data_IF_437503794371
#
_entry.id   IF_437503794371
#
_cell.length_a   1.000
_cell.length_b   1.000
_cell.length_c   1.000
_cell.angle_alpha   90.00
_cell.angle_beta   90.00
_cell.angle_gamma   90.00
#
_symmetry.space_group_name_H-M   'P 1'
#
loop_
_entity.id
_entity.type
_entity.pdbx_description
1 polymer ?
#
# COMPACT_ATOMS: atom_id res chain seq x y z
N UNK A 1 -23.21 0.14 -11.77
CA UNK A 1 -22.41 -0.03 -10.67
C UNK A 1 -21.03 -0.53 -10.43
N UNK A 2 -21.73 -2.09 -10.35
CA UNK A 2 -20.92 -3.10 -10.41
C UNK A 2 -19.73 -3.69 -11.53
N UNK A 3 -20.18 -3.08 -12.56
CA UNK A 3 -19.28 -3.30 -14.02
C UNK A 3 -18.91 -2.25 -13.52
N UNK A 4 -18.94 -1.34 -14.05
CA UNK A 4 -17.76 -0.24 -14.12
C UNK A 4 -16.40 -0.74 -13.15
N UNK A 5 -16.67 -0.61 -11.99
CA UNK A 5 -15.23 -1.20 -11.07
C UNK A 5 -15.35 -2.41 -11.59
N UNK A 6 -15.60 -3.26 -11.79
CA UNK A 6 -14.81 -4.44 -12.68
C UNK A 6 -13.96 -4.07 -14.13
N UNK A 7 -14.35 -3.20 -14.47
CA UNK A 7 -13.60 -3.10 -16.32
C UNK A 7 -12.65 -1.83 -15.49
N UNK A 8 -12.35 -0.49 -14.48
CA UNK A 8 -11.62 0.27 -14.25
C UNK A 8 -10.69 -0.12 -13.38
N UNK A 9 -10.55 -1.37 -12.77
CA UNK A 9 -10.02 -2.09 -11.95
C UNK A 9 -8.59 -2.30 -12.81
N UNK A 10 -7.41 -2.08 -12.65
CA UNK A 10 -6.35 -2.12 -13.61
C UNK A 10 -6.26 -1.79 -14.66
N UNK A 11 -7.07 -1.13 -14.79
CA UNK A 11 -7.08 -0.23 -16.30
C UNK A 11 -6.01 0.71 -16.56
N UNK A 12 -5.31 1.15 -17.48
CA UNK A 12 -4.72 2.12 -17.87
C UNK A 12 -5.34 3.96 -18.21
N UNK A 13 -5.10 4.15 -17.23
CA UNK A 13 -5.74 5.68 -17.61
C UNK A 13 -4.86 6.86 -17.38
N UNK A 14 -5.04 8.12 -17.61
CA UNK A 14 -4.38 9.22 -16.41
C UNK A 14 -4.58 9.95 -15.17
N UNK A 15 -5.57 8.77 -14.23
CA UNK A 15 -5.24 9.07 -12.70
C UNK A 15 -5.96 7.37 -12.44
N UNK A 16 -5.41 7.81 -11.78
CA UNK A 16 -5.60 6.38 -10.64
C UNK A 16 -5.92 6.66 -8.72
N UNK A 17 -7.21 5.80 -8.69
CA UNK A 17 -7.43 6.07 -7.27
C UNK A 17 -7.36 4.30 -6.57
N UNK A 18 -6.54 4.52 -5.54
CA UNK A 18 -6.01 3.64 -4.59
C UNK A 18 -6.76 2.90 -4.15
N UNK A 19 -7.47 1.62 -4.65
CA UNK A 19 -8.21 0.54 -3.27
C UNK A 19 -7.76 0.53 -2.13
N UNK A 20 -6.36 0.09 -2.19
CA UNK A 20 -6.07 -0.27 -0.55
C UNK A 20 -5.27 0.61 -0.13
N UNK A 21 -4.87 0.65 1.27
CA UNK A 21 -3.84 1.16 1.64
C UNK A 21 -2.62 0.94 1.16
N UNK A 22 -1.32 1.40 0.92
CA UNK A 22 -0.20 1.31 0.56
C UNK A 22 0.96 1.74 0.44
N UNK A 23 2.31 1.27 0.35
CA UNK A 23 3.66 2.07 0.07
C UNK A 23 4.22 1.63 -0.94
N UNK A 24 4.49 2.90 -1.66
CA UNK A 24 5.73 2.48 -2.44
C UNK A 24 7.06 2.09 -2.60
N UNK A 25 7.96 1.10 -3.04
CA UNK A 25 9.32 1.01 -2.67
C UNK A 25 10.01 2.55 -2.65
N UNK A 26 11.00 2.47 -2.25
CA UNK A 26 11.64 3.62 -2.06
C UNK A 26 12.22 4.58 -3.60
N UNK A 27 12.13 3.39 -4.62
CA UNK A 27 12.82 3.86 -5.77
C UNK A 27 11.45 4.32 -6.73
N UNK A 28 9.97 3.71 -5.64
CA UNK A 28 9.13 4.13 -7.15
C UNK A 28 8.69 5.66 -5.94
N UNK A 29 8.69 6.16 -4.40
CA UNK A 29 8.13 7.17 -4.15
C UNK A 29 8.03 8.66 -5.16
N UNK A 30 9.27 8.66 -5.46
CA UNK A 30 9.42 10.40 -6.23
C UNK A 30 8.24 9.99 -7.63
N UNK A 31 8.03 9.20 -8.13
CA UNK A 31 7.24 9.09 -9.53
C UNK A 31 5.63 8.91 -8.60
N UNK A 32 5.88 7.94 -7.58
CA UNK A 32 4.57 7.85 -7.09
C UNK A 32 3.21 9.06 -6.49
N UNK A 33 4.64 9.61 -5.69
CA UNK A 33 3.89 11.26 -5.09
C UNK A 33 3.99 12.59 -6.20
N UNK A 34 4.53 12.20 -7.22
CA UNK A 34 4.45 13.40 -8.25
C UNK A 34 2.95 14.07 -8.55
N UNK A 35 2.23 14.49 -8.24
CA UNK A 35 1.11 15.82 -8.82
C UNK A 35 -0.18 14.66 -8.18
N UNK A 36 0.54 13.56 -6.88
CA UNK A 36 -0.59 13.16 -5.92
C UNK A 36 -1.47 13.93 -5.33
N UNK A 37 -2.56 13.30 -5.12
CA UNK A 37 -3.54 13.76 -4.09
C UNK A 37 -3.46 13.00 -2.87
N UNK A 38 -2.90 12.90 -1.52
CA UNK A 38 -3.14 11.72 -0.80
C UNK A 38 -2.91 12.15 0.66
N UNK A 39 -3.33 11.25 1.47
CA UNK A 39 -3.36 11.22 3.14
C UNK A 39 -2.24 10.33 3.28
N UNK A 40 -1.36 10.46 4.87
CA UNK A 40 -1.10 9.24 5.15
C UNK A 40 -1.62 8.28 6.43
N UNK A 41 -1.52 7.50 6.88
CA UNK A 41 -1.76 6.74 7.61
C UNK A 41 -0.33 6.34 8.03
N UNK A 42 -0.42 5.88 9.63
CA UNK A 42 0.51 5.55 10.57
C UNK A 42 -0.21 3.98 10.69
N UNK A 43 0.97 2.90 10.31
CA UNK A 43 1.23 1.99 10.66
C UNK A 43 2.12 1.24 11.86
N UNK A 44 1.93 1.00 12.52
CA UNK A 44 2.30 0.43 13.80
C UNK A 44 1.87 -1.22 14.53
N UNK A 45 1.63 -1.48 15.71
CA UNK A 45 1.25 -2.68 16.19
C UNK A 45 2.36 -3.66 17.12
N UNK A 46 1.93 -4.56 17.34
CA UNK A 46 2.84 -6.24 18.17
C UNK A 46 2.34 -6.70 17.11
N UNK A 47 3.36 -7.94 16.76
CA UNK A 47 3.08 -9.44 16.16
C UNK A 47 2.93 -10.27 17.19
N UNK A 48 1.56 -11.13 16.90
CA UNK A 48 1.32 -11.87 17.35
C UNK A 48 1.83 -13.52 16.84
N UNK A 49 2.71 -14.23 17.57
CA UNK A 49 2.71 -15.75 17.10
C UNK A 49 2.21 -16.73 18.16
N UNK A 50 2.25 -17.75 18.07
CA UNK A 50 1.49 -18.59 19.17
C UNK A 50 2.96 -19.67 19.52
N UNK A 51 4.27 -19.33 18.87
CA UNK A 51 5.49 -19.45 19.36
C UNK A 51 6.58 -18.84 19.29
N UNK A 52 6.35 -17.54 19.54
CA UNK A 52 7.27 -16.66 19.88
C UNK A 52 6.35 -15.30 21.06
N UNK A 53 7.72 -14.58 21.44
CA UNK A 53 7.43 -13.38 21.92
C UNK A 53 6.93 -12.39 20.96
N UNK A 54 6.48 -11.60 21.83
CA UNK A 54 5.60 -10.74 21.24
C UNK A 54 6.64 -9.17 21.33
N UNK A 55 6.82 -9.02 19.60
CA UNK A 55 7.70 -8.10 18.95
C UNK A 55 7.06 -6.86 18.39
N UNK A 56 7.75 -5.50 18.86
CA UNK A 56 7.07 -4.52 17.85
C UNK A 56 7.26 -4.93 16.40
N UNK A 57 6.31 -3.85 15.79
CA UNK A 57 6.28 -3.94 14.46
C UNK A 57 7.03 -2.62 13.99
N UNK A 58 7.91 -2.97 12.80
CA UNK A 58 8.58 -1.32 12.20
C UNK A 58 7.27 -0.57 11.93
N UNK A 59 7.22 0.57 12.32
CA UNK A 59 6.26 1.95 12.03
C UNK A 59 6.48 2.13 10.64
N UNK A 60 5.37 2.27 9.47
CA UNK A 60 5.95 2.51 8.48
C UNK A 60 4.36 3.82 8.06
N UNK A 61 4.25 4.04 7.26
CA UNK A 61 3.93 4.89 6.76
C UNK A 61 3.15 5.24 5.46
N UNK A 62 1.40 5.02 5.09
CA UNK A 62 1.10 4.83 3.95
C UNK A 62 0.03 5.49 3.67
N UNK A 63 0.19 5.16 2.22
CA UNK A 63 -1.13 5.86 1.39
C UNK A 63 -2.03 5.56 1.45
N UNK A 64 -3.04 6.25 2.34
CA UNK A 64 -4.46 6.25 2.71
C UNK A 64 -5.28 5.37 1.18
N UNK A 65 -6.07 4.44 1.36
CA UNK A 65 -6.99 4.22 -0.23
C UNK A 65 -8.39 5.35 0.02
N UNK A 66 -8.30 5.91 -1.58
CA UNK A 66 -9.09 6.78 -1.94
C UNK A 66 -7.94 7.86 -2.56
N UNK A 67 -6.71 7.47 -1.97
CA UNK A 67 -5.45 8.68 -2.66
C UNK A 67 -5.30 8.45 -4.03
N UNK A 68 -5.19 9.70 -5.17
CA UNK A 68 -5.53 9.92 -6.25
C UNK A 68 -4.07 10.14 -7.04
N UNK A 69 -3.56 9.31 -7.68
CA UNK A 69 -2.23 9.23 -8.65
C UNK A 69 -2.34 9.27 -9.93
N UNK A 70 -1.06 9.85 -10.50
CA UNK A 70 -0.81 10.25 -11.33
C UNK A 70 -0.01 8.81 -12.14
N UNK A 71 1.16 8.19 -11.20
CA UNK A 71 1.43 7.01 -11.67
C UNK A 71 1.29 6.07 -10.64
N UNK A 72 1.09 4.82 -11.34
CA UNK A 72 0.84 3.41 -10.40
C UNK A 72 2.43 2.93 -10.10
N UNK A 73 2.38 2.69 -8.72
CA UNK A 73 3.36 1.78 -8.26
C UNK A 73 3.31 0.30 -8.20
N UNK A 74 4.45 -0.51 -7.71
CA UNK A 74 4.19 -1.66 -7.21
C UNK A 74 4.24 -2.07 -6.22
N UNK A 75 4.69 -1.56 -5.52
CA UNK A 75 4.68 -1.33 -3.24
C UNK A 75 5.62 -2.83 -3.21
N UNK A 76 5.81 -3.36 -2.11
CA UNK A 76 5.85 -4.86 -1.82
C UNK A 76 5.04 -5.21 -0.68
N UNK A 77 5.71 -6.22 -0.13
CA UNK A 77 5.26 -7.12 1.50
C UNK A 77 6.85 -7.01 2.29
N UNK A 78 6.19 -6.37 2.80
CA UNK A 78 7.57 -5.69 3.40
C UNK A 78 7.85 -6.57 5.08
N UNK A 79 9.10 -6.78 5.37
CA UNK A 79 9.57 -7.40 6.68
C UNK A 79 9.45 -6.09 7.89
N UNK A 80 8.38 -5.98 8.32
CA UNK A 80 8.40 -5.16 9.65
C UNK A 80 8.63 -5.68 10.71
N UNK A 81 9.20 -7.18 11.10
CA UNK A 81 10.47 -7.61 12.10
C UNK A 81 10.71 -9.14 12.24
N UNK A 82 11.35 -9.33 12.67
CA UNK A 82 12.05 -10.60 12.96
C UNK A 82 11.78 -11.68 14.18
N UNK A 83 11.64 -12.92 14.27
CA UNK A 83 11.55 -12.84 15.67
C UNK A 83 12.39 -14.51 15.40
N UNK A 84 13.09 -15.30 16.18
CA UNK A 84 13.61 -16.71 16.08
C UNK A 84 12.72 -17.65 14.73
N UNK A 85 11.96 -17.47 14.86
CA UNK A 85 11.03 -18.40 14.01
C UNK A 85 10.89 -18.09 12.46
N UNK A 86 10.17 -16.83 12.26
CA UNK A 86 10.26 -16.12 10.79
C UNK A 86 9.74 -14.62 10.84
N UNK A 87 9.77 -14.37 9.34
CA UNK A 87 9.55 -13.15 9.53
C UNK A 87 8.71 -12.34 9.61
N UNK A 88 8.35 -11.20 10.26
CA UNK A 88 7.17 -10.37 10.32
C UNK A 88 6.49 -9.71 8.90
N UNK A 89 5.45 -10.25 7.76
CA UNK A 89 5.39 -9.21 6.70
C UNK A 89 4.36 -8.43 7.17
N UNK A 90 4.26 -7.62 6.10
CA UNK A 90 3.43 -6.13 5.99
C UNK A 90 2.97 -6.07 4.95
N UNK A 91 1.60 -6.16 3.99
CA UNK A 91 1.60 -6.40 2.41
C UNK A 91 0.87 -4.62 2.53
N UNK A 92 1.53 -4.07 1.36
CA UNK A 92 1.64 -3.12 1.12
C UNK A 92 1.69 -2.62 -0.68
N UNK A 93 1.28 -3.69 -1.26
CA UNK A 93 0.88 -3.81 -2.72
C UNK A 93 -0.43 -3.12 -3.10
N UNK A 94 -0.36 -1.93 -3.53
CA UNK A 94 -1.62 -1.35 -4.45
C UNK A 94 -2.64 -2.27 -4.84
N UNK A 95 -3.92 -1.62 -4.73
CA UNK A 95 -4.84 -2.13 -6.05
C UNK A 95 -5.32 -0.75 -6.46
N UNK A 96 -5.19 -0.69 -7.95
CA UNK A 96 -5.55 0.55 -8.45
C UNK A 96 -6.76 0.53 -9.37
N UNK A 97 -7.39 1.60 -9.42
CA UNK A 97 -9.14 1.45 -9.70
C UNK A 97 -8.34 3.38 -11.09
N UNK A 98 -8.68 2.85 -11.91
CA UNK A 98 -8.16 3.90 -13.39
C UNK A 98 -9.13 4.50 -13.07
N UNK A 99 -9.17 6.31 -12.90
CA UNK A 99 -10.74 6.84 -13.31
C UNK A 99 -10.51 8.33 -13.97
N UNK A 100 -11.30 8.55 -14.66
CA UNK A 100 -11.42 9.78 -15.94
C UNK A 100 -11.98 11.15 -14.59
N UNK A 101 -10.89 12.22 -14.74
CA UNK A 101 -10.92 13.27 -13.50
C UNK A 101 -11.68 14.53 -15.08
#
# INVERSE_FOLDING_TARGET
YASFVKESIGQQKNSYMLLTSSLPKPEEMASALEDAYYNLIRRGGLSWSPYADTLKKQTQYYLVSGSMLKHTFDGDVFIVGKNERHDIYRYARPIFLGVDL
#
